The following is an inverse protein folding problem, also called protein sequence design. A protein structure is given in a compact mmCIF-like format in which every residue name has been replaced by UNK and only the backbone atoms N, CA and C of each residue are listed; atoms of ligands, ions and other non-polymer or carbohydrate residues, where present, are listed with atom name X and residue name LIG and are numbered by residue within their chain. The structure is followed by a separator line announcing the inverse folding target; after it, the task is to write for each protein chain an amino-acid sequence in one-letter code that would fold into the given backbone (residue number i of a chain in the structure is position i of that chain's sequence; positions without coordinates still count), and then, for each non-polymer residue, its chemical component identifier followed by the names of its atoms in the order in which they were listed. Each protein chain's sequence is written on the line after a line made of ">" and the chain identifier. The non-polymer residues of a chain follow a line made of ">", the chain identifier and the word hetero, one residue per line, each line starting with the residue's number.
data_IF_150222032665
#
_entry.id   IF_150222032665
#
_cell.length_a   1.000
_cell.length_b   1.000
_cell.length_c   1.000
_cell.angle_alpha   90.00
_cell.angle_beta   90.00
_cell.angle_gamma   90.00
#
_symmetry.space_group_name_H-M   'P 1'
#
loop_
_entity.id
_entity.type
_entity.pdbx_description
1 polymer ?
#
# COMPACT_ATOMS: atom_id res chain seq x y z
N UNK A 1 -2.68 -23.22 14.87
CA UNK A 1 -1.08 -22.95 15.04
C UNK A 1 -0.79 -21.82 14.29
N UNK A 2 -0.19 -20.70 14.73
CA UNK A 2 0.08 -20.15 13.12
C UNK A 2 1.90 -20.58 12.93
N UNK A 3 1.61 -20.45 11.57
CA UNK A 3 2.80 -21.26 10.68
C UNK A 3 4.35 -20.22 11.32
N UNK A 4 4.83 -21.20 11.98
CA UNK A 4 6.54 -20.12 12.46
C UNK A 4 7.04 -19.71 11.20
N UNK A 5 7.66 -18.64 10.91
CA UNK A 5 8.11 -18.00 9.66
C UNK A 5 9.72 -18.48 9.95
N UNK A 6 10.19 -19.34 9.27
CA UNK A 6 11.53 -19.71 9.50
C UNK A 6 12.31 -18.33 8.63
N UNK A 7 14.04 -18.29 9.28
CA UNK A 7 14.90 -17.19 9.01
C UNK A 7 14.80 -17.01 7.61
N UNK A 8 14.80 -18.07 6.72
CA UNK A 8 15.10 -18.11 5.40
C UNK A 8 14.05 -17.08 4.70
N UNK A 9 12.68 -17.39 5.08
CA UNK A 9 11.46 -16.30 4.53
C UNK A 9 11.54 -15.53 5.14
N UNK A 10 12.33 -15.20 6.31
CA UNK A 10 11.94 -13.63 6.95
C UNK A 10 13.04 -12.94 6.22
N UNK A 11 14.18 -13.49 6.01
CA UNK A 11 15.37 -12.64 4.84
C UNK A 11 14.56 -12.27 3.48
N UNK A 12 13.87 -13.58 3.07
CA UNK A 12 13.68 -13.37 1.35
C UNK A 12 12.27 -12.00 1.74
N UNK A 13 11.67 -12.33 2.62
CA UNK A 13 10.68 -10.80 2.84
C UNK A 13 11.38 -9.63 2.98
N UNK A 14 12.60 -9.57 3.85
CA UNK A 14 13.37 -8.37 4.53
C UNK A 14 13.93 -7.61 2.77
N UNK A 15 14.81 -8.50 2.20
CA UNK A 15 15.33 -8.41 0.98
C UNK A 15 14.27 -7.66 -0.10
N UNK A 16 12.85 -8.64 -0.21
CA UNK A 16 11.89 -7.53 -1.02
C UNK A 16 11.00 -6.80 -0.86
N UNK A 17 11.34 -6.14 0.99
CA UNK A 17 10.36 -5.01 1.48
C UNK A 17 11.79 -4.01 1.21
N UNK A 18 12.92 -4.56 0.86
CA UNK A 18 14.06 -3.35 0.91
C UNK A 18 14.28 -3.08 -0.46
N UNK A 19 13.78 -3.90 -1.18
CA UNK A 19 13.81 -3.29 -3.11
C UNK A 19 12.99 -2.51 -3.23
N UNK A 20 11.66 -3.15 -2.91
CA UNK A 20 10.49 -2.42 -3.36
C UNK A 20 10.39 -0.77 -2.29
N UNK A 21 11.33 -0.73 -1.32
CA UNK A 21 11.58 0.77 -0.92
C UNK A 21 12.03 1.59 -1.48
N UNK A 22 13.90 0.92 -2.18
CA UNK A 22 14.40 1.50 -3.12
C UNK A 22 13.77 2.15 -4.33
N UNK A 23 12.66 1.08 -4.67
CA UNK A 23 12.17 1.43 -6.10
C UNK A 23 11.14 2.51 -5.74
N UNK A 24 10.39 2.60 -5.03
CA UNK A 24 9.78 3.98 -4.83
C UNK A 24 10.50 4.68 -4.51
N UNK A 25 11.62 4.98 -3.38
CA UNK A 25 12.16 6.11 -3.54
C UNK A 25 13.26 6.63 -4.98
N UNK A 26 13.60 5.80 -5.57
CA UNK A 26 14.18 6.16 -7.01
C UNK A 26 13.35 6.55 -7.64
N UNK A 27 11.62 5.89 -8.20
CA UNK A 27 11.06 6.55 -8.52
C UNK A 27 10.33 8.45 -7.96
N UNK A 28 10.42 8.83 -6.84
CA UNK A 28 10.64 9.98 -5.92
C UNK A 28 12.03 11.09 -6.16
N UNK A 29 12.96 10.09 -6.37
CA UNK A 29 14.44 11.09 -6.72
C UNK A 29 14.89 11.00 -7.77
N UNK A 30 15.13 9.72 -8.66
CA UNK A 30 16.16 9.50 -9.56
C UNK A 30 15.50 10.07 -10.85
N UNK A 31 16.55 10.05 -12.35
CA UNK A 31 16.50 10.43 -13.06
C UNK A 31 17.39 9.38 -13.89
N UNK A 32 18.11 8.68 -13.21
CA UNK A 32 19.28 8.41 -14.08
C UNK A 32 19.96 7.54 -12.95
N UNK A 33 21.06 6.78 -13.18
CA UNK A 33 21.83 5.60 -12.54
C UNK A 33 20.78 4.86 -11.84
N UNK A 34 20.10 4.27 -12.04
CA UNK A 34 19.26 3.63 -11.27
C UNK A 34 19.76 2.19 -9.95
N UNK A 35 20.92 1.74 -10.46
CA UNK A 35 21.42 0.42 -10.07
C UNK A 35 22.62 1.12 -8.60
N UNK A 36 22.61 2.58 -9.09
CA UNK A 36 24.09 3.36 -8.41
C UNK A 36 25.07 2.59 -9.07
N UNK A 37 24.81 2.37 -10.39
CA UNK A 37 26.72 1.86 -10.57
C UNK A 37 27.92 2.39 -10.20
N UNK A 38 27.86 4.04 -11.08
CA UNK A 38 28.56 5.20 -10.39
C UNK A 38 28.32 6.17 -8.78
N UNK A 39 28.82 7.24 -8.36
CA UNK A 39 28.42 8.11 -7.72
C UNK A 39 27.66 8.67 -8.22
N UNK A 40 26.53 8.98 -6.92
CA UNK A 40 25.18 9.88 -7.29
C UNK A 40 25.93 11.76 -8.02
N UNK A 41 25.17 11.87 -8.72
CA UNK A 41 25.59 13.25 -9.42
C UNK A 41 24.14 14.07 -9.58
N UNK A 42 24.25 15.73 -9.38
CA UNK A 42 23.53 16.28 -9.51
C UNK A 42 22.28 16.00 -10.39
N UNK A 43 22.90 16.05 -11.79
CA UNK A 43 21.87 15.28 -12.81
C UNK A 43 21.09 13.84 -13.13
N UNK A 44 21.70 13.05 -11.94
CA UNK A 44 21.13 12.29 -12.02
C UNK A 44 19.94 12.38 -11.06
N UNK A 45 19.79 13.52 -10.43
CA UNK A 45 18.59 13.94 -9.14
C UNK A 45 17.23 14.66 -10.29
N UNK A 46 15.92 14.43 -10.04
CA UNK A 46 15.19 15.10 -10.43
C UNK A 46 15.06 16.25 -9.82
N UNK A 47 15.14 17.39 -10.44
CA UNK A 47 14.88 18.78 -10.38
C UNK A 47 13.51 19.16 -9.14
N UNK A 48 12.38 18.86 -9.95
CA UNK A 48 11.58 18.54 -9.35
C UNK A 48 10.83 17.35 -8.73
N UNK A 49 10.88 17.17 -7.46
CA UNK A 49 10.43 16.14 -6.35
C UNK A 49 8.46 16.39 -6.36
N UNK A 50 7.78 15.24 -6.88
CA UNK A 50 6.75 15.34 -6.69
C UNK A 50 6.24 13.98 -6.24
N UNK A 51 5.72 13.78 -5.19
CA UNK A 51 5.01 12.88 -4.37
C UNK A 51 5.33 12.75 -3.01
N UNK A 52 5.00 11.80 -2.15
CA UNK A 52 5.25 11.17 -0.99
C UNK A 52 6.46 9.96 -0.36
N UNK A 53 6.89 10.13 0.97
CA UNK A 53 7.51 8.56 1.09
C UNK A 53 6.63 8.35 2.50
N UNK A 54 6.53 9.12 3.40
CA UNK A 54 6.17 8.99 4.97
C UNK A 54 5.33 7.38 5.52
N UNK A 55 4.24 7.43 4.37
CA UNK A 55 3.36 6.11 4.65
C UNK A 55 4.08 4.68 3.21
N UNK A 56 4.58 4.81 2.79
CA UNK A 56 5.37 4.01 1.82
C UNK A 56 6.22 2.78 2.39
N UNK A 57 7.11 3.28 3.42
CA UNK A 57 7.49 1.88 4.08
C UNK A 57 6.62 0.66 4.69
N UNK A 58 5.54 1.29 5.31
CA UNK A 58 5.03 0.71 6.16
C UNK A 58 4.17 -0.23 5.29
N UNK A 59 3.37 0.67 4.02
CA UNK A 59 2.60 0.07 2.72
C UNK A 59 3.60 -1.18 2.45
N UNK A 60 4.41 -0.96 1.88
CA UNK A 60 5.39 -1.81 1.37
C UNK A 60 5.56 -2.97 2.18
N UNK A 61 5.39 -3.41 3.87
CA UNK A 61 5.80 -4.19 4.69
C UNK A 61 4.09 -4.68 4.68
N UNK A 62 3.01 -4.10 4.60
CA UNK A 62 1.79 -4.80 4.58
C UNK A 62 1.81 -5.40 3.45
N UNK A 63 2.37 -5.24 2.34
CA UNK A 63 1.54 -5.74 0.74
C UNK A 63 3.10 -7.32 0.73
N UNK A 64 4.14 -7.38 1.37
CA UNK A 64 5.13 -8.08 1.53
C UNK A 64 4.62 -9.33 2.51
N UNK A 65 3.47 -8.68 3.29
CA UNK A 65 3.51 -9.68 4.02
C UNK A 65 2.17 -10.57 3.84
N UNK A 66 1.27 -9.41 2.92
CA UNK A 66 -0.18 -9.95 2.49
C UNK A 66 0.22 -11.40 1.34
N UNK A 67 1.37 -10.50 0.31
CA UNK A 67 1.79 -11.85 -0.58
C UNK A 67 2.51 -13.21 0.02
N UNK A 68 3.07 -12.59 1.04
CA UNK A 68 3.49 -14.56 1.60
C UNK A 68 1.99 -15.42 2.21
N UNK A 69 0.66 -14.74 2.68
CA UNK A 69 -0.05 -15.45 3.41
C UNK A 69 -0.92 -15.70 1.91
N UNK A 70 -1.31 -15.03 0.92
CA UNK A 70 -1.64 -15.42 -0.45
C UNK A 70 -1.11 -16.90 -0.94
N UNK A 71 0.29 -16.61 -1.07
CA UNK A 71 1.09 -17.70 -1.54
C UNK A 71 1.07 -18.60 -0.94
N UNK A 72 1.14 -18.70 0.40
CA UNK A 72 0.87 -19.86 1.39
C UNK A 72 -0.41 -20.71 1.45
N UNK A 73 -1.65 -19.75 1.32
CA UNK A 73 -3.00 -20.52 1.62
C UNK A 73 -4.05 -20.37 0.39
N UNK A 74 -3.06 -20.09 -0.63
CA UNK A 74 -3.76 -19.97 -1.89
C UNK A 74 -4.78 -19.09 -1.76
N UNK A 75 -4.76 -17.82 -1.46
CA UNK A 75 -6.11 -17.04 -1.07
C UNK A 75 -6.40 -16.12 -2.43
N UNK A 76 -7.63 -15.46 -2.51
CA UNK A 76 -8.16 -14.62 -3.92
C UNK A 76 -8.04 -13.52 -2.73
N UNK A 77 -7.13 -12.53 -3.01
CA UNK A 77 -7.09 -11.25 -2.25
C UNK A 77 -6.96 -10.26 -2.91
N UNK A 78 -7.62 -9.53 -3.06
CA UNK A 78 -6.85 -8.09 -3.63
C UNK A 78 -6.46 -7.13 -2.65
N UNK A 79 -5.60 -5.82 -2.99
CA UNK A 79 -5.15 -4.69 -2.06
C UNK A 79 -5.50 -3.56 -2.10
N UNK A 80 -6.10 -2.34 -1.57
CA UNK A 80 -6.88 -1.03 -1.98
C UNK A 80 -6.06 -0.05 -0.81
N UNK A 81 -5.42 0.61 -1.25
CA UNK A 81 -4.38 2.05 -0.46
C UNK A 81 -5.40 3.13 -0.14
N UNK A 82 -5.76 3.27 0.58
CA UNK A 82 -6.32 4.44 1.33
C UNK A 82 -5.75 5.67 1.53
N UNK A 83 -4.29 5.67 1.81
CA UNK A 83 -3.45 6.14 1.51
C UNK A 83 -2.53 6.45 0.34
N UNK A 84 -3.25 7.08 -0.80
CA UNK A 84 -3.04 6.91 -1.92
C UNK A 84 -2.03 8.04 -2.63
N UNK A 85 -1.54 8.86 -1.67
CA UNK A 85 -0.35 9.85 -1.74
C UNK A 85 0.99 8.75 -1.57
N UNK A 86 0.85 7.46 -1.37
CA UNK A 86 2.09 6.77 -1.50
C UNK A 86 1.81 6.01 -2.64
N UNK A 87 1.47 6.37 -3.68
CA UNK A 87 1.10 5.25 -5.10
C UNK A 87 2.64 4.86 -5.33
N UNK A 88 3.49 5.02 -5.56
CA UNK A 88 4.71 4.68 -5.49
C UNK A 88 5.26 3.24 -5.02
N UNK A 89 4.74 3.04 -4.00
CA UNK A 89 4.42 1.73 -3.29
C UNK A 89 4.05 0.95 -4.34
N UNK A 90 2.97 1.08 -4.83
CA UNK A 90 2.40 0.11 -5.76
C UNK A 90 2.97 -0.15 -6.92
N UNK A 91 3.53 1.33 -7.25
CA UNK A 91 3.93 0.97 -8.99
C UNK A 91 5.84 -0.01 -8.71
N UNK A 92 5.96 0.44 -7.59
CA UNK A 92 7.50 -0.39 -7.06
C UNK A 92 6.78 -2.32 -6.89
N UNK A 93 5.80 -2.75 -6.31
CA UNK A 93 5.88 -3.66 -6.00
C UNK A 93 4.99 -4.36 -7.20
N UNK A 94 4.16 -4.06 -8.16
CA UNK A 94 4.14 -4.41 -9.32
C UNK A 94 5.02 -4.42 -10.45
N UNK A 95 5.85 -3.68 -10.35
CA UNK A 95 7.44 -3.66 -11.23
C UNK A 95 7.99 -5.08 -10.36
N UNK A 96 8.35 -5.10 -9.55
CA UNK A 96 8.69 -6.15 -8.80
C UNK A 96 8.19 -7.43 -8.87
N UNK A 97 7.13 -7.87 -9.24
CA UNK A 97 5.89 -8.79 -9.60
C UNK A 97 6.20 -9.12 -11.10
N UNK A 98 6.61 -8.31 -11.98
CA UNK A 98 6.50 -8.37 -13.35
C UNK A 98 5.35 -7.61 -14.15
N UNK A 99 4.34 -8.07 -13.13
CA UNK A 99 2.90 -7.42 -14.10
C UNK A 99 3.03 -6.05 -14.47
N UNK A 100 3.49 -4.93 -14.13
CA UNK A 100 3.79 -3.55 -14.46
C UNK A 100 4.06 -3.88 -15.98
N UNK A 101 5.58 -4.31 -15.85
CA UNK A 101 6.20 -4.62 -17.39
C UNK A 101 5.53 -5.67 -18.62
N UNK A 102 4.55 -6.56 -18.24
CA UNK A 102 3.53 -7.51 -18.88
C UNK A 102 2.22 -5.90 -19.53
N UNK A 103 1.97 -4.94 -18.74
CA UNK A 103 1.17 -4.42 -19.18
C UNK A 103 1.91 -2.81 -20.08
N UNK A 104 2.66 -3.11 -19.47
CA UNK A 104 3.86 -1.87 -19.96
C UNK A 104 4.74 -2.39 -20.83
N UNK A 105 5.23 -3.01 -21.62
CA UNK A 105 6.35 -3.47 -21.96
C UNK A 105 7.50 -2.44 -22.23
N UNK A 106 7.42 -1.15 -22.92
CA UNK A 106 8.94 -0.44 -22.88
C UNK A 106 9.35 -0.12 -21.45
N UNK A 107 8.50 -0.54 -20.35
CA UNK A 107 9.14 -0.43 -18.89
C UNK A 107 9.70 -1.94 -18.32
N UNK A 108 10.87 -2.40 -19.01
CA UNK A 108 11.28 -4.00 -18.86
C UNK A 108 11.94 -3.92 -17.94
N UNK A 109 12.00 -5.13 -17.08
CA UNK A 109 12.38 -4.90 -16.05
C UNK A 109 14.06 -5.31 -16.32
N UNK A 110 14.87 -4.26 -16.58
CA UNK A 110 16.32 -3.90 -17.05
C UNK A 110 16.41 -2.75 -16.42
N UNK A 111 17.91 -2.11 -16.85
CA UNK A 111 18.62 -0.88 -16.29
C UNK A 111 17.90 0.07 -16.66
N UNK A 112 17.36 -0.14 -18.47
CA UNK A 112 16.95 0.77 -18.90
C UNK A 112 15.15 1.38 -18.99
N UNK A 113 15.05 0.13 -18.34
CA UNK A 113 13.06 -0.04 -17.91
C UNK A 113 12.95 0.29 -16.56
N UNK A 114 13.98 0.76 -15.61
CA UNK A 114 14.05 0.61 -14.47
C UNK A 114 14.20 2.00 -14.27
N UNK A 115 15.20 2.89 -15.31
CA UNK A 115 15.05 4.25 -15.75
C UNK A 115 14.07 4.87 -15.77
N UNK A 116 13.60 4.25 -17.05
CA UNK A 116 12.04 4.77 -17.57
C UNK A 116 11.11 5.03 -16.48
N UNK A 117 11.15 3.64 -15.43
CA UNK A 117 10.35 3.77 -14.20
C UNK A 117 10.45 4.93 -13.30
N UNK A 118 11.47 5.24 -12.82
CA UNK A 118 11.96 6.34 -12.24
C UNK A 118 11.50 7.29 -13.16
N UNK A 119 11.58 7.76 -14.07
CA UNK A 119 11.78 9.08 -14.81
C UNK A 119 10.20 9.69 -15.24
N UNK A 120 9.88 8.56 -15.34
CA UNK A 120 7.61 8.95 -15.54
C UNK A 120 6.96 8.95 -14.62
N UNK A 121 7.58 8.26 -13.36
CA UNK A 121 7.02 8.76 -12.09
C UNK A 121 6.43 10.50 -12.08
N UNK A 122 5.12 10.44 -11.53
CA UNK A 122 4.71 11.74 -11.15
C UNK A 122 5.30 12.96 -12.40
N UNK A 123 5.45 12.98 -13.58
CA UNK A 123 5.70 13.42 -14.89
C UNK A 123 4.82 13.65 -15.97
N UNK A 124 4.64 14.15 -16.44
CA UNK A 124 3.25 14.45 -17.71
C UNK A 124 3.50 13.91 -18.96
N UNK A 125 2.75 12.58 -19.06
CA UNK A 125 2.81 11.27 -19.64
C UNK A 125 2.80 10.36 -19.20
N UNK A 126 2.98 10.58 -17.66
CA UNK A 126 3.70 9.51 -17.23
C UNK A 126 2.54 8.42 -16.50
N UNK A 127 3.05 7.86 -15.14
CA UNK A 127 2.19 7.70 -14.00
C UNK A 127 1.93 8.51 -12.95
N UNK A 128 0.79 8.61 -12.28
CA UNK A 128 0.25 9.64 -11.58
C UNK A 128 1.24 9.50 -9.93
N UNK A 129 1.44 10.13 -9.18
CA UNK A 129 2.09 10.24 -7.66
C UNK A 129 1.33 9.70 -6.92
N UNK A 130 -0.15 9.38 -7.23
CA UNK A 130 -1.15 8.87 -6.34
C UNK A 130 -1.46 7.29 -6.94
N UNK A 131 -2.02 6.54 -5.87
CA UNK A 131 -2.56 5.50 -6.73
C UNK A 131 -3.91 5.85 -7.69
N UNK A 132 -3.51 5.14 -8.70
CA UNK A 132 -4.44 5.24 -9.78
C UNK A 132 -4.73 4.09 -10.73
N UNK A 133 -5.93 3.75 -11.25
CA UNK A 133 -6.12 2.49 -12.31
C UNK A 133 -5.43 2.38 -12.78
N UNK A 134 -4.41 3.22 -13.57
CA UNK A 134 -3.70 2.63 -14.84
C UNK A 134 -2.29 1.98 -13.82
N UNK A 135 -2.14 2.00 -12.73
CA UNK A 135 -0.88 0.85 -12.05
C UNK A 135 -1.83 -0.43 -12.36
N UNK A 136 -1.17 -1.15 -12.98
CA UNK A 136 -2.20 -2.63 -13.01
C UNK A 136 -2.38 -3.17 -12.06
N UNK A 137 -3.45 -3.86 -11.44
CA UNK A 137 -4.01 -4.81 -10.14
C UNK A 137 -4.95 -3.31 -9.42
N UNK A 138 -4.63 -1.93 -9.54
CA UNK A 138 -5.53 -0.85 -8.94
C UNK A 138 -6.62 -0.98 -9.60
N UNK A 139 -7.55 -1.05 -8.92
CA UNK A 139 -9.00 -0.48 -8.82
C UNK A 139 -9.54 0.57 -7.69
N UNK A 140 -8.44 1.18 -7.49
CA UNK A 140 -8.62 2.50 -6.40
C UNK A 140 -8.03 3.49 -6.97
N UNK A 141 -8.92 4.88 -7.18
CA UNK A 141 -8.37 6.16 -7.58
C UNK A 141 -8.11 6.72 -5.84
N UNK A 142 -6.84 6.94 -5.58
CA UNK A 142 -6.46 7.22 -4.04
C UNK A 142 -5.82 8.90 -4.00
N UNK A 143 -6.26 9.17 -4.76
CA UNK A 143 -6.02 11.22 -5.19
C UNK A 143 -7.40 11.75 -4.24
N UNK A 144 -8.67 11.00 -3.64
CA UNK A 144 -9.53 11.49 -3.11
C UNK A 144 -9.98 10.89 -1.79
N UNK A 145 -9.38 10.79 -0.63
CA UNK A 145 -9.39 10.57 0.80
C UNK A 145 -11.01 9.88 1.06
N UNK A 146 -11.07 9.36 1.68
CA UNK A 146 -12.37 8.81 2.72
C UNK A 146 -13.29 7.52 1.66
N UNK A 147 -12.68 6.97 0.88
CA UNK A 147 -13.34 6.05 0.06
C UNK A 147 -12.82 4.90 -0.42
N UNK A 148 -11.73 4.72 0.56
CA UNK A 148 -11.20 3.08 0.36
C UNK A 148 -12.09 2.09 1.06
N UNK A 149 -12.04 2.52 2.14
CA UNK A 149 -13.19 1.19 2.82
C UNK A 149 -14.37 0.79 1.82
N UNK A 150 -14.86 1.79 1.74
CA UNK A 150 -16.58 1.74 0.56
C UNK A 150 -16.16 1.14 -0.06
N UNK A 151 -15.00 1.14 -1.27
CA UNK A 151 -14.33 0.35 -2.30
C UNK A 151 -13.91 -0.93 -1.63
N UNK A 152 -13.60 -0.96 -0.61
CA UNK A 152 -13.60 -2.76 -0.53
C UNK A 152 -14.48 -3.16 -0.08
N UNK A 153 -15.58 -2.85 0.83
CA UNK A 153 -16.95 -3.53 0.98
C UNK A 153 -17.53 -3.29 -0.92
N UNK A 154 -17.97 -2.49 -1.85
CA UNK A 154 -18.25 -2.71 -3.06
C UNK A 154 -17.40 -4.17 -3.48
N UNK A 155 -16.37 -4.10 -3.03
CA UNK A 155 -15.77 -4.99 -4.56
C UNK A 155 -16.08 -6.38 -4.00
N UNK A 156 -16.37 -6.86 -2.28
CA UNK A 156 -16.75 -8.39 -2.11
C UNK A 156 -18.06 -8.39 -2.17
N UNK A 157 -19.23 -7.75 -2.73
CA UNK A 157 -20.96 -8.04 -2.82
C UNK A 157 -20.31 -9.22 -3.99
N UNK A 158 -21.43 -9.91 -3.86
CA UNK A 158 -21.76 -11.01 -4.32
C UNK A 158 -20.44 -11.87 -4.72
N UNK A 159 -19.65 -11.68 -4.34
CA UNK A 159 -17.89 -12.48 -4.45
C UNK A 159 -17.53 -13.20 -3.09
N UNK A 160 -18.12 -14.24 -2.99
CA UNK A 160 -18.10 -14.74 -1.49
C UNK A 160 -16.51 -15.20 -1.48
N UNK A 161 -15.76 -15.96 -2.20
CA UNK A 161 -14.54 -15.81 -2.08
C UNK A 161 -12.88 -15.21 -1.83
N UNK A 162 -13.63 -13.80 -1.96
CA UNK A 162 -12.95 -12.49 -1.99
C UNK A 162 -12.72 -11.72 -0.99
N UNK A 163 -11.44 -11.37 -1.07
CA UNK A 163 -11.13 -11.20 0.25
C UNK A 163 -10.21 -9.32 -0.12
N UNK A 164 -10.99 -8.83 0.47
CA UNK A 164 -10.67 -7.21 0.29
C UNK A 164 -9.97 -6.69 1.26
N UNK A 165 -8.45 -6.58 1.12
CA UNK A 165 -7.49 -5.75 2.29
C UNK A 165 -7.48 -4.34 1.58
N UNK A 166 -8.04 -3.81 2.88
CA UNK A 166 -7.95 -2.28 2.47
C UNK A 166 -7.02 -1.09 3.37
N UNK A 167 -6.08 -1.09 3.40
CA UNK A 167 -5.27 0.10 4.19
C UNK A 167 -5.80 1.57 4.07
N UNK A 168 -5.91 1.47 5.75
CA UNK A 168 -6.76 2.90 5.76
C UNK A 168 -5.51 3.54 6.30
N UNK A 169 -5.20 4.85 5.55
CA UNK A 169 -4.35 5.90 6.21
C UNK A 169 -5.29 6.51 7.61
N UNK A 170 -4.21 6.69 8.85
CA UNK A 170 -5.17 7.60 9.67
C UNK A 170 -5.51 9.20 9.50
N UNK A 171 -5.08 9.53 8.48
CA UNK A 171 -5.23 10.88 8.07
C UNK A 171 -6.65 11.14 7.33
N UNK A 172 -6.92 9.89 6.66
CA UNK A 172 -7.82 9.49 5.75
C UNK A 172 -8.83 8.89 6.57
N UNK A 173 -8.92 8.06 7.52
CA UNK A 173 -9.74 7.71 8.72
C UNK A 173 -10.28 9.01 9.29
N UNK A 174 -9.70 10.55 9.44
CA UNK A 174 -10.45 11.28 10.14
C UNK A 174 -11.48 12.08 9.05
N UNK A 175 -11.69 11.80 7.60
CA UNK A 175 -12.66 11.94 6.75
C UNK A 175 -13.81 11.71 7.42
N UNK A 176 -15.24 12.42 6.90
CA UNK A 176 -16.41 11.81 7.22
C UNK A 176 -16.81 10.98 6.31
N UNK A 177 -16.57 10.43 4.93
CA UNK A 177 -17.10 9.22 4.27
C UNK A 177 -16.27 7.81 4.83
N UNK A 178 -15.04 8.23 5.57
CA UNK A 178 -14.41 6.60 5.77
C UNK A 178 -14.72 6.87 7.37
N UNK A 179 -14.94 7.55 8.03
CA UNK A 179 -15.61 7.47 9.72
C UNK A 179 -17.06 6.95 10.16
N UNK A 180 -17.90 7.15 8.74
CA UNK A 180 -18.74 6.05 8.62
C UNK A 180 -18.84 5.07 8.29
N UNK A 181 -17.53 4.85 7.19
CA UNK A 181 -17.68 3.22 6.36
C UNK A 181 -16.97 2.47 7.38
N UNK A 182 -16.97 2.46 8.62
CA UNK A 182 -16.89 1.44 9.17
C UNK A 182 -17.75 0.88 9.86
N UNK A 183 -18.66 1.12 9.67
CA UNK A 183 -20.12 0.31 9.60
C UNK A 183 -20.53 -0.19 8.42
N UNK A 184 -19.81 -0.36 7.14
CA UNK A 184 -20.31 -0.82 5.97
C UNK A 184 -20.07 -2.47 6.00
N UNK A 185 -19.51 -3.55 7.35
CA UNK A 185 -19.59 -4.98 7.59
C UNK A 185 -20.99 -5.37 7.87
N UNK A 186 -21.69 -3.68 8.18
CA UNK A 186 -23.31 -4.48 8.20
C UNK A 186 -23.94 -4.54 7.43
N UNK A 187 -23.59 -4.47 5.86
CA UNK A 187 -24.34 -4.59 4.84
C UNK A 187 -23.95 -6.03 3.85
N UNK A 188 -22.84 -5.76 4.78
CA UNK A 188 -22.18 -7.79 4.08
C UNK A 188 -23.00 -8.89 4.68
N UNK A 189 -23.44 -9.85 3.51
CA UNK A 189 -24.15 -11.03 4.30
C UNK A 189 -23.23 -12.03 3.83
N UNK A 190 -22.90 -13.04 4.91
CA UNK A 190 -21.83 -13.88 5.16
C UNK A 190 -21.82 -14.97 4.15
N UNK A 191 -23.22 -14.97 3.64
CA UNK A 191 -23.12 -16.57 2.95
C UNK A 191 -23.13 -16.00 1.34
N UNK A 192 -23.07 -14.65 0.79
CA UNK A 192 -22.96 -14.41 -0.61
C UNK A 192 -22.08 -13.74 -1.00
N UNK A 193 -21.69 -12.40 0.05
CA UNK A 193 -20.33 -12.08 0.19
C UNK A 193 -19.02 -12.07 0.54
N UNK A 194 -18.15 -11.39 -0.06
CA UNK A 194 -16.94 -11.65 0.64
C UNK A 194 -16.25 -11.03 1.77
N UNK A 195 -14.89 -10.93 2.12
CA UNK A 195 -14.76 -10.14 3.83
C UNK A 195 -13.82 -9.23 3.25
N UNK A 196 -14.10 -8.28 4.03
CA UNK A 196 -13.24 -6.75 3.92
C UNK A 196 -12.42 -7.32 5.23
N UNK A 197 -10.70 -7.22 4.72
CA UNK A 197 -9.73 -6.75 6.12
C UNK A 197 -9.42 -5.44 5.93
N UNK A 198 -9.33 -4.54 7.24
CA UNK A 198 -8.86 -3.19 6.99
C UNK A 198 -8.05 -3.48 7.89
N UNK A 199 -6.69 -2.62 7.76
CA UNK A 199 -5.90 -2.43 7.98
C UNK A 199 -5.06 -0.78 8.28
N UNK A 200 -5.97 -0.43 9.36
CA UNK A 200 -5.08 0.98 10.06
C UNK A 200 -3.66 1.15 10.17
N UNK A 201 -3.49 1.92 8.77
CA UNK A 201 -1.62 2.73 9.55
C UNK A 201 -1.80 3.45 9.84
N UNK A 202 -1.80 3.50 11.05
CA UNK A 202 -1.57 4.66 12.05
C UNK A 202 0.10 4.84 12.25
N UNK A 203 0.75 5.66 11.73
CA UNK A 203 1.58 6.54 11.80
C UNK A 203 1.82 7.80 12.28
N UNK A 204 0.89 8.10 12.62
CA UNK A 204 0.61 9.69 13.42
C UNK A 204 0.96 10.84 12.66
N UNK A 205 0.81 10.62 11.73
CA UNK A 205 0.91 11.72 10.80
C UNK A 205 0.04 12.09 9.58
N UNK A 206 -0.37 13.22 8.97
CA UNK A 206 -0.92 13.94 7.48
C UNK A 206 0.25 14.82 7.43
N UNK A 207 0.76 14.75 5.97
CA UNK A 207 1.62 15.85 5.84
C UNK A 207 2.49 16.38 6.45
N UNK A 208 2.29 17.42 7.49
CA UNK A 208 2.64 18.05 8.73
C UNK A 208 1.68 18.39 9.50
N UNK A 209 1.01 17.86 10.23
CA UNK A 209 0.24 17.76 11.53
C UNK A 209 -0.11 16.12 12.12
N UNK A 210 -0.10 16.09 13.18
CA UNK A 210 -0.88 14.74 13.71
C UNK A 210 -2.14 14.45 13.65
N UNK A 211 -2.38 13.20 13.35
CA UNK A 211 -3.80 12.66 13.32
C UNK A 211 -4.34 12.74 14.54
N UNK A 212 -5.99 12.69 14.51
CA UNK A 212 -6.78 12.69 15.38
C UNK A 212 -6.43 11.30 16.37
N UNK A 213 -6.16 10.61 15.25
CA UNK A 213 -6.50 8.55 16.13
C UNK A 213 -4.90 8.68 16.62
N UNK A 214 -4.16 9.44 16.40
CA UNK A 214 -2.23 9.47 16.96
C UNK A 214 -2.98 10.03 18.87
N UNK A 215 -3.88 10.76 18.84
CA UNK A 215 -3.88 11.30 20.04
C UNK A 215 -4.82 10.26 21.23
N UNK A 216 -5.31 9.41 20.09
CA UNK A 216 -6.59 8.63 20.95
C UNK A 216 -6.40 7.39 21.78
N UNK A 217 -5.80 7.13 22.85
CA UNK A 217 -5.06 6.34 23.38
C UNK A 217 -5.99 5.02 22.83
N UNK A 218 -5.04 3.47 23.14
CA UNK A 218 -5.36 2.65 22.02
C UNK A 218 -6.32 1.53 23.02
N UNK A 219 -6.81 1.92 23.62
CA UNK A 219 -8.06 1.59 24.76
C UNK A 219 -9.49 2.04 24.52
N UNK A 220 -9.40 3.31 24.23
CA UNK A 220 -10.65 4.05 23.52
C UNK A 220 -10.66 3.54 21.64
N UNK A 221 -9.38 4.12 20.82
CA UNK A 221 -9.46 3.37 19.64
C UNK A 221 -10.45 1.35 19.44
N UNK A 222 -9.39 0.99 20.50
CA UNK A 222 -10.09 -0.46 20.97
C UNK A 222 -11.90 -0.43 21.04
N UNK A 223 -12.18 0.37 21.49
CA UNK A 223 -13.64 0.33 21.90
C UNK A 223 -14.26 1.42 21.14
N UNK A 224 -13.68 2.08 20.37
CA UNK A 224 -14.45 2.60 19.15
C UNK A 224 -14.58 1.91 17.58
N UNK A 225 -13.46 1.06 17.47
CA UNK A 225 -13.84 0.10 16.22
C UNK A 225 -14.90 -1.57 16.86
N UNK A 226 -14.52 -1.61 18.42
CA UNK A 226 -15.45 -2.59 18.46
C UNK A 226 -16.72 -2.20 18.55
N UNK A 227 -17.16 -0.79 18.78
CA UNK A 227 -18.66 -0.45 18.37
C UNK A 227 -18.99 -0.70 17.03
N UNK A 228 -18.07 -0.44 16.65
CA UNK A 228 -18.34 -0.30 14.84
C UNK A 228 -18.44 -1.87 14.58
N UNK A 229 -18.23 -3.06 15.05
CA UNK A 229 -18.27 -4.77 15.48
C UNK A 229 -17.28 -4.96 14.71
N UNK A 230 -15.95 -4.17 15.05
CA UNK A 230 -14.75 -4.93 14.16
C UNK A 230 -13.86 -5.23 15.55
N UNK A 231 -13.24 -6.58 15.65
CA UNK A 231 -12.37 -7.45 16.46
C UNK A 231 -10.85 -6.97 16.33
N UNK A 232 -9.96 -5.60 16.82
CA UNK A 232 -9.17 -4.77 16.41
C UNK A 232 -8.16 -5.39 17.13
N UNK A 233 -6.62 -5.71 16.21
CA UNK A 233 -5.51 -6.53 16.58
C UNK A 233 -4.70 -4.78 16.34
N UNK A 234 -3.59 -4.60 17.61
CA UNK A 234 -2.94 -4.05 17.77
C UNK A 234 -1.37 -4.84 17.15
N UNK A 235 -0.57 -4.03 16.54
CA UNK A 235 0.95 -4.04 15.97
C UNK A 235 2.06 -2.96 15.72
N UNK A 236 2.91 -3.55 16.62
CA UNK A 236 4.01 -2.39 16.33
C UNK A 236 4.79 -3.11 15.52
N UNK A 237 5.59 -1.79 14.54
CA UNK A 237 5.94 -2.00 13.74
C UNK A 237 7.95 -1.75 13.74
N UNK A 238 8.24 -1.59 14.79
CA UNK A 238 9.50 -0.83 15.13
C UNK A 238 10.52 -2.11 14.86
N UNK A 239 10.31 -3.35 15.10
CA UNK A 239 10.74 -4.02 14.07
C UNK A 239 9.99 -5.32 13.13
N UNK A 240 10.50 -4.44 11.73
CA UNK A 240 9.60 -5.03 10.90
C UNK A 240 9.73 -6.67 10.47
N UNK A 241 10.80 -7.88 10.67
CA UNK A 241 10.72 -8.46 10.50
C UNK A 241 10.52 -9.66 11.72
N UNK A 242 10.35 -8.74 12.78
CA UNK A 242 10.53 -9.53 13.73
C UNK A 242 8.62 -10.03 14.40
#
# INVERSE_FOLDING_TARGET
>A
MAAHINDEMLNKMDAYWRAANYLAAGQLYLLDNPLLKEPLKPEHIKKKIVGHWGTVPGQNLIYVHLNRIIKQYNLDMILLSGPGHGGNFFVANTYLEGTYSEVYPNISEDTEGMKRLFKQFSFPGGIASHVAPETPGSIHEGGELGYSLAHGFGAVLDNPDLIATVVVGDGEAETGPLATSWHGNKFLNPVTDGVVLPILHLNGYKISNPTLLSRIPEEELRKMLEGCGWKPYFVDGDEPMK
#
